data_IF_493299436683
#
_entry.id   IF_493299436683
#
_cell.length_a   1.000
_cell.length_b   1.000
_cell.length_c   1.000
_cell.angle_alpha   90.00
_cell.angle_beta   90.00
_cell.angle_gamma   90.00
#
_symmetry.space_group_name_H-M   'P 1'
#
loop_
_entity.id
_entity.type
_entity.pdbx_description
1 polymer ?
#
# COMPACT_ATOMS: atom_id res chain seq x y z
N UNK A 1 3.88 35.32 80.24
CA UNK A 1 4.02 33.22 79.34
C UNK A 1 2.90 33.48 78.39
N UNK A 2 3.01 33.61 77.06
CA UNK A 2 2.30 33.31 76.40
C UNK A 2 3.18 33.37 75.21
N UNK A 3 3.67 31.87 74.36
CA UNK A 3 4.16 31.48 73.15
C UNK A 3 3.37 31.36 72.03
N UNK A 4 4.02 32.20 71.08
CA UNK A 4 3.62 31.71 69.60
C UNK A 4 3.92 30.40 68.86
N UNK A 5 2.97 29.64 68.23
CA UNK A 5 2.99 28.01 68.21
C UNK A 5 2.51 28.52 66.30
N UNK A 6 3.53 28.08 65.62
CA UNK A 6 3.42 28.25 63.97
C UNK A 6 2.23 26.98 63.90
N UNK A 7 1.80 27.88 62.33
CA UNK A 7 1.00 26.54 61.97
C UNK A 7 1.88 24.92 61.74
N UNK A 8 1.54 23.95 61.19
CA UNK A 8 2.26 23.61 60.90
C UNK A 8 0.96 22.63 59.36
N UNK A 9 1.96 22.61 58.30
CA UNK A 9 1.25 22.66 56.76
C UNK A 9 1.31 20.70 56.49
N UNK A 10 -0.19 20.09 56.33
CA UNK A 10 0.34 18.64 56.36
C UNK A 10 0.42 18.70 54.37
N UNK A 11 2.40 17.96 54.08
CA UNK A 11 1.89 17.96 53.08
C UNK A 11 2.15 16.23 52.66
N UNK A 12 0.64 16.17 53.14
CA UNK A 12 0.27 14.60 52.47
C UNK A 12 0.26 14.68 50.23
N UNK A 13 1.35 14.11 49.35
CA UNK A 13 1.16 14.15 48.32
C UNK A 13 -0.52 12.90 48.14
N UNK A 14 -1.15 13.80 47.85
CA UNK A 14 -2.37 13.33 47.09
C UNK A 14 -2.10 12.53 45.89
N UNK A 15 -2.75 11.25 46.11
CA UNK A 15 -2.63 10.51 44.40
C UNK A 15 -1.91 10.99 43.26
N UNK A 16 -0.75 10.44 43.08
CA UNK A 16 -0.68 10.45 41.36
C UNK A 16 -1.64 9.65 40.48
N UNK A 17 -2.44 10.65 39.95
CA UNK A 17 -3.28 10.13 38.99
C UNK A 17 -2.81 9.48 37.62
N UNK A 18 -2.87 8.18 38.00
CA UNK A 18 -2.18 6.87 37.17
C UNK A 18 -2.64 7.22 35.52
N UNK A 19 -2.63 8.03 34.85
CA UNK A 19 -3.19 7.99 33.71
C UNK A 19 -3.58 6.80 32.99
N UNK A 20 -4.89 6.73 32.88
CA UNK A 20 -5.61 5.11 32.39
C UNK A 20 -5.24 5.47 30.74
N UNK A 21 -4.07 4.04 30.88
CA UNK A 21 -4.24 4.32 29.05
C UNK A 21 -5.91 3.65 28.26
N UNK A 22 -6.09 4.30 27.59
CA UNK A 22 -7.37 4.55 26.62
C UNK A 22 -7.13 3.04 26.42
N UNK A 23 -8.72 2.40 26.48
CA UNK A 23 -9.40 0.92 26.43
C UNK A 23 -9.66 1.25 24.84
N UNK A 24 -8.33 -0.21 24.54
CA UNK A 24 -8.34 -0.80 23.12
C UNK A 24 -9.56 -1.20 22.53
N UNK A 25 -9.78 -0.51 21.50
CA UNK A 25 -11.03 -0.85 20.57
C UNK A 25 -10.67 -1.91 19.82
N UNK A 26 -11.28 -3.22 20.28
CA UNK A 26 -10.71 -4.48 19.70
C UNK A 26 -11.20 -4.83 18.19
N UNK A 27 -12.21 -4.46 18.28
CA UNK A 27 -13.37 -4.35 16.59
C UNK A 27 -12.71 -3.83 15.49
N UNK A 28 -11.91 -2.81 15.52
CA UNK A 28 -11.30 -1.57 14.57
C UNK A 28 -9.97 -2.08 14.92
N UNK A 29 -9.37 -1.56 13.47
CA UNK A 29 -8.15 -2.14 12.88
C UNK A 29 -7.71 -0.85 11.45
N UNK A 30 -6.09 -0.78 12.02
CA UNK A 30 -5.49 0.67 10.96
C UNK A 30 -4.97 -1.63 10.37
N UNK A 31 -5.46 -1.13 8.57
CA UNK A 31 -4.83 -1.67 7.58
C UNK A 31 -3.84 -1.34 6.66
N UNK A 32 -2.64 -2.06 6.66
CA UNK A 32 -1.93 -1.82 5.29
C UNK A 32 -1.47 -3.18 4.37
N UNK A 33 -0.88 -3.10 3.18
CA UNK A 33 -0.48 -4.20 2.43
C UNK A 33 1.05 -4.21 2.02
N UNK A 34 2.23 -5.24 2.09
CA UNK A 34 3.26 -5.21 1.50
C UNK A 34 2.79 -6.76 0.52
N UNK A 35 3.63 -6.17 -0.62
CA UNK A 35 3.44 -7.34 -1.54
C UNK A 35 4.98 -8.07 -1.96
N UNK A 36 5.88 -7.57 -1.22
CA UNK A 36 7.04 -8.24 -1.12
C UNK A 36 8.13 -7.65 -0.17
N UNK A 37 8.90 -7.96 0.25
CA UNK A 37 10.18 -7.60 1.29
C UNK A 37 10.29 -5.82 1.02
N UNK A 38 10.10 -5.54 -0.11
CA UNK A 38 10.34 -4.14 -0.55
C UNK A 38 9.51 -3.07 0.27
N UNK A 39 8.53 -3.36 -0.08
CA UNK A 39 7.18 -2.90 0.41
C UNK A 39 7.13 -3.03 2.06
N UNK A 40 7.34 -4.31 2.36
CA UNK A 40 7.54 -4.51 4.23
C UNK A 40 8.16 -3.55 5.10
N UNK A 41 9.66 -3.18 3.52
CA UNK A 41 9.94 -1.41 4.70
C UNK A 41 9.25 -0.56 5.18
N UNK A 42 8.52 -0.11 3.51
CA UNK A 42 7.34 0.80 4.08
C UNK A 42 6.16 0.52 4.89
N UNK A 43 5.61 -0.53 4.83
CA UNK A 43 4.86 -1.31 5.93
C UNK A 43 5.23 -1.04 7.26
N UNK A 44 6.16 -1.69 7.53
CA UNK A 44 7.23 -1.17 9.17
C UNK A 44 7.18 0.26 10.06
N UNK A 45 7.78 1.11 8.78
CA UNK A 45 7.97 2.40 8.89
C UNK A 45 6.49 3.00 9.65
N UNK A 46 5.28 2.67 8.35
CA UNK A 46 4.19 2.95 8.66
C UNK A 46 3.20 2.35 10.20
N UNK A 47 3.57 1.19 10.45
CA UNK A 47 3.30 0.43 11.57
C UNK A 47 4.22 1.07 12.48
N UNK A 48 5.18 1.15 12.53
CA UNK A 48 5.73 2.48 13.83
C UNK A 48 5.39 3.37 13.81
N UNK A 49 5.07 4.13 12.70
CA UNK A 49 4.52 5.83 12.99
C UNK A 49 3.44 6.25 13.33
N UNK A 50 2.41 4.91 13.39
CA UNK A 50 1.20 4.25 13.88
C UNK A 50 1.46 3.96 15.47
N UNK A 51 2.23 3.18 15.97
CA UNK A 51 2.70 2.77 17.21
C UNK A 51 2.78 4.27 17.93
N UNK A 52 3.58 4.58 17.84
CA UNK A 52 4.43 6.31 17.51
C UNK A 52 2.77 7.33 18.11
N UNK A 53 2.15 7.17 17.66
CA UNK A 53 0.71 7.95 17.82
C UNK A 53 0.01 7.95 19.29
N UNK A 54 0.09 6.62 19.81
CA UNK A 54 -0.16 5.87 21.00
C UNK A 54 -1.89 5.90 20.81
N UNK A 55 -2.42 4.90 19.52
CA UNK A 55 -3.18 4.95 19.07
C UNK A 55 -3.71 3.33 20.21
N UNK A 56 -5.57 3.29 19.87
CA UNK A 56 -6.03 2.49 20.40
C UNK A 56 -6.73 1.58 19.79
N UNK A 57 -6.24 0.95 18.29
CA UNK A 57 -6.72 0.18 17.50
C UNK A 57 -5.61 -0.82 17.21
N UNK A 58 -5.81 -1.78 17.01
CA UNK A 58 -5.02 -2.67 16.04
C UNK A 58 -4.61 -2.77 14.45
N UNK A 59 -3.62 -3.19 14.40
CA UNK A 59 -2.32 -2.89 13.16
C UNK A 59 -2.78 -4.43 12.84
N UNK A 60 -2.66 -4.07 11.26
CA UNK A 60 -2.69 -5.61 10.19
C UNK A 60 -2.24 -5.03 9.30
N UNK A 61 -1.33 -6.44 8.53
CA UNK A 61 -0.68 -6.13 7.30
C UNK A 61 -1.26 -7.18 6.72
N UNK A 62 -1.62 -7.06 5.20
CA UNK A 62 -1.61 -8.24 4.75
C UNK A 62 -0.35 -8.57 3.63
N UNK A 63 -0.20 -9.68 3.77
CA UNK A 63 1.20 -10.09 2.89
C UNK A 63 0.64 -10.89 1.64
N UNK A 64 1.72 -11.09 1.04
CA UNK A 64 1.46 -12.06 -0.37
C UNK A 64 2.51 -13.35 0.34
N UNK A 65 2.47 -14.12 -0.34
CA UNK A 65 3.24 -15.54 -0.52
C UNK A 65 5.13 -15.10 -0.77
N UNK A 66 5.13 -13.86 -1.61
CA UNK A 66 6.71 -13.18 -1.59
C UNK A 66 6.97 -12.87 -0.33
N UNK A 67 6.70 -12.50 0.23
CA UNK A 67 7.22 -11.92 1.31
C UNK A 67 7.71 -12.62 2.36
N UNK A 68 9.32 -12.95 2.53
CA UNK A 68 10.15 -13.45 3.52
C UNK A 68 9.98 -13.68 4.27
N UNK A 69 10.46 -15.25 5.11
CA UNK A 69 10.05 -15.59 6.47
C UNK A 69 10.72 -14.93 7.68
N UNK A 70 11.84 -14.08 7.18
CA UNK A 70 12.70 -12.88 8.11
C UNK A 70 12.19 -11.95 8.18
N UNK A 71 11.16 -11.04 7.14
CA UNK A 71 10.37 -10.29 6.77
C UNK A 71 8.93 -10.22 7.86
N UNK A 72 8.38 -11.49 7.54
CA UNK A 72 6.93 -12.22 8.63
C UNK A 72 7.31 -11.92 9.84
N UNK A 73 8.23 -12.43 10.36
CA UNK A 73 9.26 -12.30 12.09
C UNK A 73 9.33 -10.69 12.17
N UNK A 74 9.58 -9.91 11.56
CA UNK A 74 9.80 -8.41 11.75
C UNK A 74 8.38 -7.71 11.70
N UNK A 75 8.00 -7.89 10.76
CA UNK A 75 6.53 -7.83 11.23
C UNK A 75 5.27 -7.76 12.07
N UNK A 76 5.27 -9.16 12.59
CA UNK A 76 4.97 -9.31 13.41
C UNK A 76 5.47 -9.10 14.72
N UNK A 77 6.83 -8.31 15.08
CA UNK A 77 7.02 -7.16 16.14
C UNK A 77 6.47 -6.11 16.06
N UNK A 78 5.85 -6.06 15.04
CA UNK A 78 5.07 -3.95 14.62
C UNK A 78 3.95 -4.32 14.51
N UNK A 79 3.23 -5.30 13.98
CA UNK A 79 1.55 -5.51 13.85
C UNK A 79 1.08 -6.20 14.14
N UNK A 80 -0.13 -6.29 14.72
CA UNK A 80 -0.81 -6.97 16.22
C UNK A 80 -1.28 -8.39 15.00
N UNK A 81 -1.60 -8.04 13.87
CA UNK A 81 -1.82 -9.40 13.06
C UNK A 81 -1.05 -8.96 11.74
N UNK A 82 -0.62 -10.34 10.96
CA UNK A 82 0.41 -10.57 9.81
C UNK A 82 -1.02 -11.52 9.11
N UNK A 83 -1.14 -11.18 7.74
CA UNK A 83 -1.94 -11.91 7.59
C UNK A 83 -1.62 -12.42 5.84
N UNK A 84 -1.13 -13.52 5.56
CA UNK A 84 -1.07 -14.16 4.18
C UNK A 84 -2.35 -14.12 3.35
N UNK A 85 -2.47 -13.34 2.25
CA UNK A 85 -3.36 -13.45 0.79
C UNK A 85 -2.28 -14.54 -0.49
N UNK A 86 -2.71 -15.25 -0.38
CA UNK A 86 -2.32 -16.37 -1.83
C UNK A 86 -3.53 -16.23 -2.31
N UNK A 87 -3.61 -15.51 -2.70
CA UNK A 87 -4.71 -15.01 -4.46
C UNK A 87 -4.70 -16.27 -5.21
N UNK A 88 -4.01 -17.29 -5.79
CA UNK A 88 -3.66 -18.69 -6.07
C UNK A 88 -4.88 -19.50 -5.72
N UNK A 89 -4.45 -19.64 -4.32
CA UNK A 89 -4.81 -20.64 -3.39
C UNK A 89 -6.53 -20.22 -2.39
N UNK A 90 -7.02 -19.16 -3.27
CA UNK A 90 -8.27 -18.59 -2.77
C UNK A 90 -9.37 -18.98 -3.53
N UNK A 91 -10.64 -19.23 -3.51
CA UNK A 91 -11.27 -19.57 -4.03
C UNK A 91 -12.13 -19.29 -5.35
N UNK A 92 -12.30 -20.31 -6.11
CA UNK A 92 -12.49 -20.27 -7.43
C UNK A 92 -12.71 -19.03 -7.99
N UNK A 93 -13.98 -17.97 -7.86
CA UNK A 93 -14.22 -16.82 -8.44
C UNK A 93 -12.68 -15.83 -8.03
N UNK A 94 -12.07 -15.40 -7.13
CA UNK A 94 -11.00 -14.80 -6.84
C UNK A 94 -9.91 -15.49 -7.81
N UNK A 95 -9.77 -16.71 -8.27
CA UNK A 95 -8.81 -17.42 -9.06
C UNK A 95 -9.20 -16.54 -10.78
N UNK A 96 -10.43 -16.39 -11.30
CA UNK A 96 -11.10 -16.95 -11.91
C UNK A 96 -10.74 -15.08 -12.36
N UNK A 97 -11.23 -13.81 -11.53
CA UNK A 97 -10.85 -12.55 -11.40
C UNK A 97 -9.58 -12.65 -12.13
N UNK A 98 -8.28 -12.97 -11.20
CA UNK A 98 -7.13 -13.25 -11.71
C UNK A 98 -6.73 -13.78 -13.53
N UNK A 99 -7.52 -14.68 -13.34
CA UNK A 99 -7.11 -15.27 -14.90
C UNK A 99 -7.83 -14.26 -16.42
N UNK A 100 -9.02 -13.57 -15.37
CA UNK A 100 -9.31 -12.72 -16.62
C UNK A 100 -8.81 -11.37 -16.55
N UNK A 101 -7.88 -10.63 -15.30
CA UNK A 101 -7.49 -9.23 -15.12
C UNK A 101 -6.02 -9.91 -14.29
N UNK A 102 -4.98 -10.14 -15.03
CA UNK A 102 -3.78 -10.41 -14.22
C UNK A 102 -3.16 -9.48 -13.78
N UNK A 103 -3.34 -8.15 -14.68
CA UNK A 103 -2.43 -6.21 -14.34
C UNK A 103 -3.30 -6.19 -12.87
N UNK A 104 -4.42 -6.88 -12.36
CA UNK A 104 -5.19 -6.23 -11.18
C UNK A 104 -4.36 -7.06 -10.44
N UNK A 105 -3.39 -7.76 -10.06
CA UNK A 105 -3.11 -8.88 -9.44
C UNK A 105 -2.60 -8.18 -7.89
N UNK A 106 -2.03 -7.22 -7.56
CA UNK A 106 -1.92 -6.25 -6.74
C UNK A 106 -3.06 -5.49 -5.86
N UNK A 107 -4.02 -5.16 -6.77
CA UNK A 107 -5.38 -4.36 -6.46
C UNK A 107 -5.96 -5.54 -6.02
N UNK A 108 -6.43 -6.82 -6.59
CA UNK A 108 -7.05 -7.99 -6.26
C UNK A 108 -6.28 -8.75 -4.65
N UNK A 109 -5.64 -8.06 -4.49
CA UNK A 109 -4.98 -8.37 -3.10
C UNK A 109 -5.06 -7.75 -2.39
N UNK A 110 -5.36 -6.14 -2.70
CA UNK A 110 -5.69 -5.04 -1.71
C UNK A 110 -6.76 -5.07 -1.24
N UNK A 111 -8.38 -5.93 -2.24
CA UNK A 111 -9.56 -5.92 -2.17
C UNK A 111 -9.91 -7.04 -0.80
N UNK A 112 -8.19 -8.09 -0.26
CA UNK A 112 -8.77 -9.04 0.68
C UNK A 112 -8.92 -8.19 2.09
N UNK A 113 -8.80 -7.01 2.16
CA UNK A 113 -8.95 -6.49 3.33
C UNK A 113 -10.35 -6.26 4.02
N UNK A 114 -11.22 -5.80 2.94
CA UNK A 114 -12.69 -6.32 3.37
C UNK A 114 -13.06 -7.91 3.58
N UNK A 115 -12.09 -8.51 3.39
CA UNK A 115 -12.50 -10.07 3.95
C UNK A 115 -12.30 -10.32 5.64
N UNK A 116 -12.17 -9.08 6.28
CA UNK A 116 -10.98 -8.81 7.47
C UNK A 116 -12.51 -8.87 9.00
N UNK A 117 -13.62 -9.46 8.20
CA UNK A 117 -15.09 -9.39 9.25
C UNK A 117 -15.11 -9.77 10.56
N UNK A 118 -14.67 -9.93 10.83
CA UNK A 118 -13.97 -9.97 12.28
C UNK A 118 -14.19 -8.19 12.95
N UNK A 119 -13.53 -7.56 12.35
CA UNK A 119 -13.37 -6.09 12.90
C UNK A 119 -14.85 -5.43 11.92
N UNK A 120 -15.51 -4.53 12.39
CA UNK A 120 -16.02 -3.55 12.38
C UNK A 120 -16.35 -2.72 11.00
N UNK A 121 -15.03 -2.19 11.29
CA UNK A 121 -14.44 -0.69 10.94
C UNK A 121 -13.07 -0.64 10.77
N UNK A 122 -12.45 -0.86 9.70
CA UNK A 122 -11.36 -0.27 9.21
C UNK A 122 -10.59 0.76 8.58
N UNK A 123 -9.87 1.05 8.77
CA UNK A 123 -9.04 2.44 7.86
C UNK A 123 -7.67 1.58 7.29
N UNK A 124 -7.84 1.37 5.88
CA UNK A 124 -6.53 1.57 4.76
C UNK A 124 -5.61 2.52 4.78
N UNK A 125 -4.50 2.00 4.94
CA UNK A 125 -3.01 3.43 4.39
C UNK A 125 -2.46 2.37 3.78
N UNK A 126 -1.76 2.56 2.38
CA UNK A 126 -0.53 2.23 1.62
C UNK A 126 0.54 2.09 2.52
N UNK A 127 1.63 1.27 1.91
CA UNK A 127 2.59 1.07 2.81
C UNK A 127 3.94 2.26 2.14
N UNK A 128 3.01 2.75 1.60
CA UNK A 128 4.23 4.29 1.38
C UNK A 128 3.46 5.65 1.51
N UNK A 129 2.76 5.49 3.15
CA UNK A 129 2.14 6.25 3.86
C UNK A 129 2.64 6.51 5.03
N UNK A 130 2.77 7.67 5.61
CA UNK A 130 3.60 7.94 7.08
C UNK A 130 2.48 8.84 7.90
N UNK A 131 2.22 8.55 8.90
CA UNK A 131 1.45 9.31 10.16
C UNK A 131 2.05 10.17 11.06
N UNK A 132 1.98 11.44 11.45
CA UNK A 132 2.50 12.18 12.22
C UNK A 132 1.75 12.54 13.17
N UNK A 133 0.84 12.62 13.10
CA UNK A 133 -0.14 12.40 14.30
C UNK A 133 -1.54 11.50 14.90
N UNK A 134 -2.04 11.18 15.97
CA UNK A 134 -3.31 10.49 16.22
C UNK A 134 -4.19 10.87 15.05
N UNK A 135 -4.55 9.61 14.57
CA UNK A 135 -5.78 9.92 13.31
C UNK A 135 -6.82 8.85 13.66
N UNK A 136 -7.54 8.30 15.19
CA UNK A 136 -8.34 7.59 15.61
C UNK A 136 -9.88 8.47 15.50
N UNK A 137 -9.80 9.19 15.31
CA UNK A 137 -10.90 9.95 14.64
C UNK A 137 -11.36 9.67 12.90
N UNK A 138 -10.46 9.40 12.47
CA UNK A 138 -10.96 8.47 11.26
C UNK A 138 -12.11 7.80 11.65
N UNK A 139 -12.38 6.23 12.41
CA UNK A 139 -13.18 5.50 13.00
C UNK A 139 -14.89 6.17 13.21
N UNK A 140 -14.71 7.26 13.45
CA UNK A 140 -15.94 8.22 13.03
C UNK A 140 -16.88 8.25 12.10
N UNK A 141 -16.11 7.79 10.72
CA UNK A 141 -16.44 8.07 9.63
C UNK A 141 -17.31 6.50 8.84
N UNK A 142 -17.97 6.66 8.17
CA UNK A 142 -18.53 5.35 7.56
C UNK A 142 -17.95 5.02 6.03
N UNK A 143 -18.04 4.22 5.36
CA UNK A 143 -17.76 3.66 4.63
C UNK A 143 -18.83 4.45 2.95
N UNK A 144 -17.95 4.66 2.24
CA UNK A 144 -16.67 4.69 2.03
C UNK A 144 -16.23 6.14 1.97
N UNK A 145 -15.16 6.65 2.78
CA UNK A 145 -14.49 7.84 3.20
C UNK A 145 -13.13 8.22 2.59
N UNK A 146 -12.61 9.05 1.79
CA UNK A 146 -11.73 9.11 1.48
C UNK A 146 -11.09 10.28 1.52
N UNK A 147 -10.27 10.87 0.66
CA UNK A 147 -9.45 11.86 0.48
C UNK A 147 -9.46 12.38 -1.24
N UNK A 148 -9.42 13.28 -1.42
CA UNK A 148 -9.63 14.11 -2.79
C UNK A 148 -8.36 13.39 -3.64
N UNK A 149 -7.61 12.92 -4.96
CA UNK A 149 -7.00 12.99 -5.30
C UNK A 149 -6.74 14.74 -5.68
N UNK A 150 -5.16 14.55 -5.72
CA UNK A 150 -4.65 16.13 -6.09
C UNK A 150 -4.25 16.11 -7.66
N UNK A 151 -4.59 14.99 -8.36
CA UNK A 151 -4.68 15.12 -10.03
C UNK A 151 -6.01 15.47 -10.48
N UNK A 152 -7.05 14.52 -10.10
CA UNK A 152 -8.57 14.75 -10.74
C UNK A 152 -9.51 14.63 -9.66
N UNK A 153 -10.05 15.57 -8.50
CA UNK A 153 -10.01 16.46 -7.39
C UNK A 153 -11.54 15.63 -7.27
N UNK A 154 -12.63 15.01 -8.56
CA UNK A 154 -13.65 14.12 -8.49
C UNK A 154 -13.59 13.29 -8.00
N UNK A 155 -12.49 12.41 -8.37
CA UNK A 155 -11.75 11.61 -8.31
C UNK A 155 -10.96 11.03 -6.41
N UNK A 156 -11.16 9.69 -5.87
CA UNK A 156 -10.39 10.00 -3.97
C UNK A 156 -9.05 9.22 -4.78
N UNK A 157 -8.30 9.49 -3.98
CA UNK A 157 -7.18 8.86 -3.65
C UNK A 157 -7.41 7.64 -2.55
N UNK A 158 -6.89 6.48 -3.50
CA UNK A 158 -6.73 5.52 -2.42
C UNK A 158 -6.32 4.91 -1.52
N UNK A 159 -4.77 5.83 -1.70
CA UNK A 159 -4.22 5.46 -0.13
C UNK A 159 -4.13 5.55 1.05
N UNK A 160 -5.42 6.28 1.31
CA UNK A 160 -5.76 6.19 2.60
C UNK A 160 -7.71 6.24 2.63
N UNK A 161 -8.11 5.80 3.35
CA UNK A 161 -9.73 5.20 3.17
C UNK A 161 -10.33 4.53 4.24
N UNK A 162 -11.17 4.84 4.60
CA UNK A 162 -12.52 4.10 5.72
C UNK A 162 -13.65 3.02 5.19
N UNK A 163 -13.43 1.71 5.99
CA UNK A 163 -14.48 1.09 5.03
C UNK A 163 -15.05 -0.03 5.67
N UNK A 164 -15.99 -0.96 5.57
CA UNK A 164 -16.64 -1.53 6.74
C UNK A 164 -16.05 -3.18 5.89
N UNK A 165 -15.29 -3.81 6.87
CA UNK A 165 -15.24 -5.52 6.32
C UNK A 165 -16.46 -6.44 5.91
N UNK A 166 -17.11 -7.02 4.90
CA UNK A 166 -17.78 -6.92 4.46
C UNK A 166 -17.29 -8.40 3.28
N UNK A 167 -18.01 -9.56 3.38
CA UNK A 167 -17.88 -10.75 2.15
C UNK A 167 -18.93 -10.09 0.70
N UNK A 168 -19.88 -9.37 1.52
CA UNK A 168 -20.67 -8.95 0.26
C UNK A 168 -20.14 -7.64 -0.72
N UNK A 169 -19.39 -6.89 -0.03
CA UNK A 169 -19.04 -5.54 -0.95
C UNK A 169 -17.63 -6.75 -1.04
N UNK A 170 -16.67 -7.32 -0.83
CA UNK A 170 -15.83 -7.92 -1.27
C UNK A 170 -15.97 -8.60 -2.76
N UNK A 171 -16.83 -9.41 -2.68
CA UNK A 171 -17.30 -10.22 -3.95
C UNK A 171 -18.33 -9.32 -4.79
N UNK A 172 -18.90 -8.22 -4.30
CA UNK A 172 -19.13 -7.04 -5.39
C UNK A 172 -18.39 -6.39 -5.80
N UNK A 173 -17.13 -6.08 -5.19
CA UNK A 173 -16.31 -5.36 -5.98
C UNK A 173 -14.99 -6.66 -7.11
N UNK A 174 -15.20 -7.90 -6.26
CA UNK A 174 -14.52 -8.54 -7.24
C UNK A 174 -15.35 -9.01 -8.74
N UNK A 175 -16.67 -8.89 -8.48
CA UNK A 175 -17.08 -8.90 -9.89
C UNK A 175 -17.39 -7.29 -10.43
N UNK A 176 -16.71 -6.67 -9.82
CA UNK A 176 -16.66 -5.15 -10.67
C UNK A 176 -15.51 -5.37 -11.42
N UNK A 177 -14.31 -6.11 -10.82
CA UNK A 177 -13.08 -5.32 -11.42
C UNK A 177 -13.07 -6.89 -12.36
N UNK A 178 -13.99 -8.21 -12.60
CA UNK A 178 -14.50 -9.09 -13.73
C UNK A 178 -14.50 -7.98 -14.73
N UNK A 179 -15.76 -7.76 -14.39
CA UNK A 179 -16.75 -7.28 -15.79
C UNK A 179 -16.15 -5.81 -15.75
N UNK A 180 -15.76 -4.98 -15.63
CA UNK A 180 -15.44 -2.93 -15.64
C UNK A 180 -13.85 -2.95 -15.90
N UNK A 181 -12.95 -4.06 -14.97
CA UNK A 181 -11.44 -3.84 -14.70
C UNK A 181 -11.22 -2.47 -13.95
N UNK A 182 -10.38 -1.67 -14.05
CA UNK A 182 -10.18 -0.63 -13.84
C UNK A 182 -9.57 0.48 -14.99
N UNK A 183 -10.06 1.89 -14.55
CA UNK A 183 -9.49 2.95 -15.48
C UNK A 183 -8.17 3.13 -15.89
N UNK A 184 -7.62 2.91 -14.37
CA UNK A 184 -6.06 3.16 -14.21
C UNK A 184 -5.01 2.26 -13.87
N UNK A 185 -6.20 0.89 -14.57
CA UNK A 185 -5.16 0.01 -14.50
C UNK A 185 -4.72 -0.49 -12.93
N UNK A 186 -4.70 -0.04 -11.58
CA UNK A 186 -4.82 -0.32 -10.18
C UNK A 186 -5.91 0.03 -9.58
N UNK A 187 -5.88 0.07 -8.46
CA UNK A 187 -7.04 -0.26 -6.84
C UNK A 187 -7.70 1.38 -7.14
N UNK A 188 -7.02 1.99 -7.17
CA UNK A 188 -7.63 3.58 -7.12
C UNK A 188 -8.99 3.85 -8.21
N UNK A 189 -8.77 3.25 -9.37
CA UNK A 189 -9.67 3.18 -10.55
C UNK A 189 -10.86 2.25 -10.45
N UNK A 190 -10.67 0.90 -10.27
CA UNK A 190 -11.73 0.32 -9.81
C UNK A 190 -12.30 0.57 -8.30
N UNK A 191 -11.89 1.43 -7.33
CA UNK A 191 -12.72 1.89 -6.38
C UNK A 191 -13.33 2.80 -6.69
N UNK A 192 -12.85 4.07 -7.28
CA UNK A 192 -13.49 5.29 -7.77
C UNK A 192 -15.01 4.59 -8.40
N UNK A 193 -14.59 3.63 -9.63
CA UNK A 193 -15.51 3.08 -10.37
C UNK A 193 -16.63 2.53 -9.55
N UNK A 194 -16.46 2.01 -8.25
CA UNK A 194 -17.30 1.17 -7.68
C UNK A 194 -18.28 2.24 -6.48
N UNK A 195 -17.11 2.81 -6.04
CA UNK A 195 -18.50 4.00 -4.97
C UNK A 195 -17.98 5.14 -5.64
N UNK A 196 -18.68 5.25 -6.92
CA UNK A 196 -19.00 6.33 -7.93
C UNK A 196 -19.78 7.97 -7.34
N UNK A 197 -20.50 7.52 -6.73
CA UNK A 197 -21.28 8.55 -5.74
C UNK A 197 -20.17 9.37 -4.62
N UNK A 198 -19.01 9.07 -4.18
CA UNK A 198 -18.31 9.64 -3.79
C UNK A 198 -18.12 11.37 -3.51
N UNK A 199 -18.15 11.45 -5.18
CA UNK A 199 -17.65 13.13 -5.14
C UNK A 199 -18.88 14.10 -5.16
N UNK A 200 -20.12 13.41 -4.96
CA UNK A 200 -21.29 14.06 -4.97
C UNK A 200 -22.63 14.20 -3.91
N UNK A 201 -22.33 13.02 -3.27
CA UNK A 201 -23.12 12.09 -2.59
C UNK A 201 -23.44 12.68 -0.93
N UNK A 202 -21.98 13.16 -0.63
CA UNK A 202 -22.05 13.14 1.38
C UNK A 202 -20.96 14.11 1.84
N UNK A 203 -20.58 14.96 1.83
CA UNK A 203 -19.43 15.96 2.12
C UNK A 203 -18.51 15.11 3.44
N UNK A 204 -19.09 14.27 4.07
CA UNK A 204 -19.40 13.85 5.76
C UNK A 204 -18.27 12.33 5.13
N UNK A 205 -17.80 11.75 3.95
CA UNK A 205 -17.12 11.02 2.93
C UNK A 205 -15.81 11.65 2.49
N UNK A 206 -15.99 12.92 2.48
CA UNK A 206 -14.70 13.37 2.19
C UNK A 206 -13.41 13.74 3.11
N UNK A 207 -12.71 12.81 3.08
CA UNK A 207 -11.45 13.34 4.35
C UNK A 207 -10.71 14.44 4.08
N UNK A 208 -10.38 15.45 5.21
CA UNK A 208 -9.78 16.46 4.58
C UNK A 208 -8.39 16.31 4.23
N UNK A 209 -7.80 16.61 3.05
CA UNK A 209 -6.42 16.21 2.76
C UNK A 209 -5.33 16.14 2.99
N UNK A 210 -5.25 16.76 4.31
CA UNK A 210 -4.30 16.47 5.59
C UNK A 210 -4.22 14.91 5.99
N UNK A 211 -4.90 14.23 5.67
CA UNK A 211 -5.05 12.69 6.15
C UNK A 211 -4.62 12.08 5.28
N UNK A 212 -3.95 12.55 4.24
CA UNK A 212 -3.77 11.69 2.40
C UNK A 212 -2.68 12.87 1.98
N UNK A 213 -1.77 13.52 2.39
CA UNK A 213 -1.36 14.51 2.16
C UNK A 213 -0.13 14.21 1.00
N UNK A 214 -0.46 14.14 -0.77
CA UNK A 214 1.06 14.15 -1.53
C UNK A 214 1.95 14.98 -0.98
N UNK A 215 2.87 13.88 -0.48
CA UNK A 215 4.35 14.22 -0.94
C UNK A 215 5.27 15.36 -1.68
N UNK A 216 4.40 14.93 -3.38
CA UNK A 216 5.35 15.18 -4.08
C UNK A 216 4.27 16.52 -5.39
N UNK A 217 4.93 17.58 -4.86
CA UNK A 217 4.81 18.70 -5.30
C UNK A 217 4.98 18.94 -6.97
N UNK A 218 5.47 17.83 -8.07
CA UNK A 218 5.09 17.68 -9.29
C UNK A 218 3.62 17.58 -9.90
N UNK A 219 2.72 16.74 -8.94
CA UNK A 219 1.30 16.58 -9.49
C UNK A 219 0.67 17.23 -9.69
N UNK A 220 1.57 18.82 -8.81
CA UNK A 220 0.66 20.17 -9.31
C UNK A 220 1.41 20.79 -10.54
N UNK A 221 -0.04 21.29 -11.61
CA UNK A 221 0.44 21.06 -12.93
C UNK A 221 1.39 22.46 -13.33
N UNK A 222 1.23 22.82 -15.19
CA UNK A 222 2.29 23.89 -15.67
C UNK A 222 1.76 24.96 -15.90
N UNK A 223 2.23 25.88 -16.74
CA UNK A 223 3.12 26.91 -16.55
C UNK A 223 2.59 28.11 -15.98
N UNK A 224 1.05 28.27 -15.35
CA UNK A 224 -0.05 28.99 -14.41
C UNK A 224 1.45 28.83 -12.94
N UNK A 225 2.04 28.41 -12.66
CA UNK A 225 2.56 28.02 -12.16
C UNK A 225 3.57 28.84 -11.68
N UNK A 226 3.58 30.09 -11.07
CA UNK A 226 3.96 31.04 -10.36
C UNK A 226 3.30 31.31 -9.44
N UNK A 227 1.76 31.87 -9.54
CA UNK A 227 0.90 32.23 -8.88
C UNK A 227 0.46 31.09 -7.91
N UNK A 228 0.17 29.94 -8.62
CA UNK A 228 -0.75 28.67 -8.00
C UNK A 228 0.48 27.84 -7.45
N UNK A 229 1.90 28.31 -7.57
CA UNK A 229 2.86 27.63 -6.68
C UNK A 229 2.80 28.13 -5.68
N UNK A 230 3.20 29.94 -5.77
CA UNK A 230 2.39 30.70 -4.14
C UNK A 230 1.84 29.43 -3.46
N UNK A 231 0.57 29.61 -4.35
CA UNK A 231 -0.25 28.66 -3.62
C UNK A 231 -0.65 27.52 -2.83
N UNK A 232 0.00 26.36 -4.19
CA UNK A 232 0.13 25.22 -3.65
C UNK A 232 1.46 25.44 -1.61
N UNK A 233 2.46 26.21 -2.44
CA UNK A 233 3.37 26.36 -0.84
C UNK A 233 2.65 27.13 0.09
N UNK A 234 1.85 28.30 0.08
CA UNK A 234 1.39 29.04 0.82
C UNK A 234 -0.11 27.91 1.68
N UNK A 235 -0.29 27.40 0.94
CA UNK A 235 -1.18 25.65 1.43
C UNK A 235 -0.30 24.97 2.14
N UNK A 236 1.07 24.08 1.79
CA UNK A 236 1.53 23.40 2.91
C UNK A 236 2.60 23.90 3.58
N UNK A 237 2.51 25.51 3.78
CA UNK A 237 3.00 26.74 4.98
C UNK A 237 2.52 26.51 5.81
N UNK A 238 0.90 26.67 5.43
CA UNK A 238 -0.39 27.21 6.63
C UNK A 238 -0.53 26.19 7.03
N UNK A 239 -1.09 25.24 5.96
CA UNK A 239 -1.53 23.92 6.33
C UNK A 239 -0.88 22.67 6.48
N UNK A 240 0.15 22.44 6.25
CA UNK A 240 1.36 21.42 6.29
C UNK A 240 2.26 20.95 7.78
N UNK A 241 2.25 22.25 8.38
CA UNK A 241 2.42 21.95 9.63
C UNK A 241 0.94 21.45 10.58
N UNK A 242 -0.22 21.39 10.22
CA UNK A 242 -1.47 20.02 10.35
C UNK A 242 -1.63 19.17 9.53
N UNK A 243 -0.51 18.41 9.03
CA UNK A 243 -0.35 17.29 7.76
C UNK A 243 -0.62 16.12 8.84
N UNK A 244 -1.37 14.78 9.03
CA UNK A 244 -1.73 14.48 9.30
C UNK A 244 -0.96 13.24 9.04
N UNK A 245 -1.16 12.54 7.55
CA UNK A 245 -0.72 11.93 7.10
C UNK A 245 -0.12 11.78 5.73
N UNK A 246 1.20 11.87 5.48
CA UNK A 246 1.48 12.01 4.29
C UNK A 246 2.05 10.52 3.23
N UNK A 247 1.94 11.29 1.78
CA UNK A 247 1.76 9.96 1.29
C UNK A 247 2.72 10.33 0.03
N UNK A 248 3.45 9.39 -0.28
CA UNK A 248 4.70 9.11 -1.02
C UNK A 248 4.49 9.21 -2.36
N UNK A 249 3.70 9.22 -3.39
CA UNK A 249 2.75 9.18 -4.33
C UNK A 249 4.22 9.65 -5.40
N UNK A 250 4.00 8.45 -6.54
CA UNK A 250 5.09 8.68 -7.53
C UNK A 250 6.32 7.79 -7.27
N UNK A 251 6.85 7.14 -8.47
CA UNK A 251 8.06 6.14 -8.64
C UNK A 251 9.13 6.05 -7.74
N UNK A 252 9.74 6.77 -7.33
CA UNK A 252 10.81 7.36 -6.05
C UNK A 252 9.95 7.46 -4.51
N UNK A 253 9.84 5.97 -4.13
CA UNK A 253 9.51 5.57 -2.72
C UNK A 253 10.69 6.09 -1.99
N UNK A 254 10.35 6.06 -0.59
CA UNK A 254 11.33 6.49 0.46
C UNK A 254 12.85 5.50 0.87
N UNK A 255 12.34 4.48 0.64
CA UNK A 255 13.15 3.44 0.70
C UNK A 255 14.19 3.44 -0.59
N UNK A 256 14.15 4.59 -1.46
CA UNK A 256 14.84 4.38 -2.91
C UNK A 256 15.98 5.98 -2.67
N UNK A 257 15.74 6.26 -1.66
CA UNK A 257 16.76 7.47 -1.18
C UNK A 257 18.03 6.65 -0.79
N UNK A 258 18.87 7.23 -0.70
CA UNK A 258 19.98 7.34 -0.04
C UNK A 258 19.99 7.99 1.03
N UNK A 259 20.23 7.46 2.74
CA UNK A 259 20.31 8.69 3.90
C UNK A 259 21.56 8.37 4.56
N UNK A 260 21.85 9.63 5.30
CA UNK A 260 22.95 9.88 6.15
C UNK A 260 22.46 9.62 6.92
N UNK A 261 22.96 8.86 8.62
CA UNK A 261 22.64 8.87 9.92
C UNK A 261 22.86 10.25 10.76
N UNK A 262 24.32 10.55 10.09
CA UNK A 262 25.85 11.35 11.25
C UNK A 262 25.09 13.04 10.59
N UNK A 263 24.12 13.23 9.44
CA UNK A 263 23.62 14.30 9.23
C UNK A 263 21.73 14.91 9.19
N UNK A 264 21.44 13.13 9.40
CA UNK A 264 19.73 13.39 9.72
C UNK A 264 19.18 13.76 8.26
N UNK A 265 19.76 13.74 7.37
CA UNK A 265 19.40 13.62 5.84
C UNK A 265 19.38 12.76 4.84
N UNK A 266 18.69 12.48 3.86
CA UNK A 266 18.62 12.19 2.38
C UNK A 266 19.68 13.03 1.84
N UNK A 267 20.32 11.92 1.25
CA UNK A 267 21.46 12.53 -0.18
C UNK A 267 20.69 13.12 -1.63
N UNK A 268 21.15 14.30 -2.01
CA UNK A 268 20.88 14.61 -3.36
C UNK A 268 21.72 13.85 -4.13
N UNK A 269 21.03 13.10 -5.20
CA UNK A 269 21.59 12.47 -6.00
C UNK A 269 21.43 12.97 -7.52
N UNK A 270 22.17 14.22 -8.26
CA UNK A 270 22.11 14.05 -9.71
C UNK A 270 21.07 15.58 -9.60
N UNK A 271 20.90 16.12 -10.50
CA UNK A 271 19.95 17.54 -11.12
C UNK A 271 18.54 17.45 -10.33
N UNK A 272 18.19 16.42 -9.52
CA UNK A 272 16.47 15.95 -8.93
C UNK A 272 16.55 17.37 -8.16
N UNK A 273 16.36 18.20 -7.98
CA UNK A 273 15.47 19.31 -6.54
C UNK A 273 14.94 18.41 -6.38
N UNK A 274 14.96 17.62 -4.93
CA UNK A 274 14.14 17.47 -4.07
C UNK A 274 13.48 18.83 -2.91
N UNK A 275 12.70 19.03 -3.25
CA UNK A 275 12.06 20.55 -2.66
C UNK A 275 11.92 20.27 -1.23
N UNK A 276 12.01 21.17 -0.58
CA UNK A 276 12.12 20.92 1.06
C UNK A 276 11.57 20.78 2.07
N UNK A 277 10.09 20.87 1.79
CA UNK A 277 9.09 20.38 2.50
C UNK A 277 9.32 18.43 2.19
N UNK A 278 9.15 18.01 0.85
CA UNK A 278 9.74 16.65 0.84
C UNK A 278 11.03 16.06 1.43
N UNK A 279 11.95 16.40 1.34
CA UNK A 279 12.99 16.28 2.12
C UNK A 279 12.63 16.19 3.86
N UNK A 280 11.99 17.10 4.22
CA UNK A 280 11.56 17.09 5.54
C UNK A 280 10.85 15.80 5.92
N UNK A 281 9.66 14.93 5.01
CA UNK A 281 9.07 14.26 5.58
C UNK A 281 9.80 12.65 4.97
N UNK A 282 10.84 12.88 4.24
CA UNK A 282 11.63 11.77 3.86
C UNK A 282 12.80 11.58 4.73
N UNK A 283 13.10 12.59 5.72
CA UNK A 283 14.11 12.74 6.71
C UNK A 283 13.39 11.97 7.97
N UNK A 284 12.42 12.33 8.14
CA UNK A 284 11.59 11.37 9.35
C UNK A 284 11.24 10.07 9.09
N UNK A 285 10.65 9.88 7.66
CA UNK A 285 10.70 8.67 7.02
C UNK A 285 11.71 7.66 8.07
N UNK A 286 12.98 8.52 6.95
CA UNK A 286 14.69 7.25 7.05
C UNK A 286 14.60 7.44 8.83
N UNK A 287 14.22 8.60 9.44
CA UNK A 287 14.60 8.16 11.24
C UNK A 287 13.97 7.61 11.96
N UNK A 288 12.71 6.98 11.23
CA UNK A 288 11.62 6.12 12.08
C UNK A 288 12.71 4.78 11.68
N UNK A 289 13.09 4.61 10.57
CA UNK A 289 13.78 3.47 10.19
C UNK A 289 14.37 3.22 10.71
N UNK A 290 15.81 3.97 10.62
CA UNK A 290 17.01 3.77 11.38
C UNK A 290 16.65 3.43 12.74
N UNK A 291 15.97 4.23 13.45
CA UNK A 291 15.94 4.34 15.15
C UNK A 291 15.06 3.21 15.68
N UNK A 292 14.01 2.57 15.20
CA UNK A 292 12.95 1.74 15.39
C UNK A 292 13.02 0.22 14.45
N UNK A 293 13.15 0.30 12.89
CA UNK A 293 13.23 -0.76 12.51
C UNK A 293 14.26 -1.17 12.06
N UNK A 294 15.07 -0.81 11.74
CA UNK A 294 16.45 -1.39 11.72
C UNK A 294 17.09 -1.76 12.54
N UNK A 295 16.81 -1.91 13.77
CA UNK A 295 17.59 -2.77 15.28
C UNK A 295 16.61 -3.66 15.43
N UNK A 296 15.61 -3.91 14.74
CA UNK A 296 14.24 -5.24 14.70
C UNK A 296 15.28 -6.37 13.48
N UNK A 297 15.76 -5.85 12.06
CA UNK A 297 16.65 -6.61 11.26
C UNK A 297 18.00 -6.80 12.06
N UNK A 298 18.62 -6.29 12.71
CA UNK A 298 19.82 -6.39 13.85
C UNK A 298 19.83 -7.76 14.86
N UNK A 299 18.51 -7.46 15.54
CA UNK A 299 18.30 -8.09 16.53
C UNK A 299 18.18 -9.72 16.09
N UNK A 300 17.63 -10.31 15.13
CA UNK A 300 17.33 -11.43 14.41
C UNK A 300 18.39 -12.03 14.00
N UNK A 301 19.39 -11.49 13.32
CA UNK A 301 20.74 -11.78 12.55
C UNK A 301 21.82 -12.15 14.12
N UNK A 302 21.44 -11.33 15.19
CA UNK A 302 22.51 -11.69 16.20
C UNK A 302 21.26 -13.60 17.21
N UNK A 303 20.36 -13.10 16.74
CA UNK A 303 19.65 -14.41 17.69
C UNK A 303 19.82 -15.88 16.19
N UNK A 304 19.66 -15.53 15.25
CA UNK A 304 20.11 -16.88 14.31
C UNK A 304 21.52 -17.20 14.15
N UNK A 305 22.70 -16.57 14.61
CA UNK A 305 23.96 -16.83 14.85
C UNK A 305 23.89 -16.89 16.35
N UNK A 306 23.13 -16.92 17.55
CA UNK A 306 23.59 -17.08 18.48
C UNK A 306 23.20 -18.46 18.73
N UNK A 307 21.93 -18.98 17.98
CA UNK A 307 21.28 -19.96 18.05
C UNK A 307 21.58 -21.16 17.73
N UNK A 308 23.03 -21.22 16.87
CA UNK A 308 23.69 -22.03 16.15
C UNK A 308 24.90 -22.35 17.02
N UNK A 309 25.18 -23.76 17.89
CA UNK A 309 26.47 -24.28 18.36
C UNK A 309 25.90 -25.98 18.53
N UNK A 310 26.44 -26.42 17.22
CA UNK A 310 26.42 -27.76 17.17
C UNK A 310 25.49 -29.18 17.49
N UNK A 311 25.65 -29.92 16.24
CA UNK A 311 24.82 -31.26 16.25
C UNK A 311 25.28 -31.71 15.04
N UNK A 312 27.06 -32.26 15.22
CA UNK A 312 28.07 -32.67 14.28
C UNK A 312 27.83 -34.42 15.31
N UNK A 313 27.09 -34.99 14.86
CA UNK A 313 26.71 -36.09 15.27
C UNK A 313 27.37 -37.40 14.43
N UNK A 314 28.91 -37.67 14.13
CA UNK A 314 29.72 -37.99 14.04
C UNK A 314 29.39 -39.80 14.05
N UNK A 315 28.85 -40.30 13.11
CA UNK A 315 29.08 -42.07 12.99
C UNK A 315 29.43 -42.44 11.46
N UNK A 316 31.07 -42.52 11.84
CA UNK A 316 31.54 -43.49 11.13
C UNK A 316 32.30 -44.34 11.32
N UNK A 317 32.38 -45.66 12.32
CA UNK A 317 33.44 -46.54 12.05
C UNK A 317 32.94 -48.01 12.88
N UNK A 318 32.90 -49.01 11.80
CA UNK A 318 33.12 -50.48 12.24
C UNK A 318 32.04 -50.79 13.25
N UNK A 319 31.98 -52.76 12.64
CA UNK A 319 31.11 -53.38 13.65
C UNK A 319 30.54 -55.07 12.97
N UNK A 320 31.20 -55.21 11.96
CA UNK A 320 30.08 -56.55 11.16
C UNK A 320 30.96 -57.51 12.13
N UNK A 321 29.98 -58.74 12.69
CA UNK A 321 30.06 -60.19 11.85
C UNK A 321 29.15 -60.89 11.89
N UNK A 322 28.67 -61.81 11.10
CA UNK A 322 28.12 -63.39 10.88
C UNK A 322 26.51 -63.79 11.14
N UNK A 323 25.97 -64.06 10.14
CA UNK A 323 24.91 -65.07 9.81
C UNK A 323 24.54 -65.52 11.20
N UNK A 324 22.85 -66.27 10.90
CA UNK A 324 22.49 -67.35 9.97
C UNK A 324 20.68 -67.70 10.08
N UNK A 325 20.40 -68.48 8.53
CA UNK A 325 19.41 -68.88 8.41
C UNK A 325 17.88 -68.32 8.40
N UNK A 326 17.47 -68.23 7.21
CA UNK A 326 15.98 -69.16 6.94
C UNK A 326 15.12 -68.73 7.47
N UNK A 327 13.53 -68.66 6.69
CA UNK A 327 13.28 -68.84 5.53
C UNK A 327 11.91 -67.62 5.21
N UNK A 328 11.19 -68.03 4.04
CA UNK A 328 10.37 -68.51 3.01
C UNK A 328 10.15 -67.83 1.43
N UNK A 329 9.66 -68.38 0.72
CA UNK A 329 8.98 -68.19 -0.10
C UNK A 329 7.82 -67.95 -0.44
N UNK A 330 7.09 -66.75 -1.67
CA UNK A 330 7.04 -67.09 -2.94
C UNK A 330 7.16 -66.27 -3.65
N UNK A 331 7.39 -65.74 -5.28
CA UNK A 331 6.96 -65.15 -6.14
C UNK A 331 6.88 -66.21 -7.52
N UNK A 332 6.00 -65.94 -8.64
CA UNK A 332 6.77 -66.07 -9.87
C UNK A 332 6.45 -64.89 -10.76
N UNK A 333 6.97 -64.54 -11.10
CA UNK A 333 7.14 -63.68 -12.26
C UNK A 333 6.21 -64.01 -13.84
N UNK A 334 6.12 -62.76 -14.25
CA UNK A 334 6.29 -62.38 -15.79
C UNK A 334 5.32 -62.20 -16.94
N UNK A 335 5.77 -60.93 -17.86
CA UNK A 335 5.66 -60.70 -19.27
C UNK A 335 4.70 -61.98 -20.04
N UNK A 336 3.54 -60.81 -21.01
CA UNK A 336 4.09 -60.25 -22.14
C UNK A 336 2.81 -59.97 -23.33
N UNK A 337 2.98 -58.64 -24.05
CA UNK A 337 2.40 -58.46 -24.67
C UNK A 337 2.79 -59.37 -26.49
N UNK A 338 1.82 -59.35 -27.07
CA UNK A 338 1.29 -58.58 -28.11
C UNK A 338 -0.45 -58.42 -29.05
N UNK A 339 -0.98 -57.66 -29.28
CA UNK A 339 -1.11 -56.68 -30.39
C UNK A 339 -2.29 -57.58 -31.31
N UNK A 340 -3.10 -56.66 -31.99
CA UNK A 340 -4.17 -56.40 -33.42
C UNK A 340 -5.22 -57.29 -33.61
N UNK A 341 -5.99 -56.53 -34.76
CA UNK A 341 -7.27 -56.98 -35.04
C UNK A 341 -8.21 -56.14 -35.27
N UNK A 342 -7.98 -54.48 -35.80
CA UNK A 342 -8.37 -54.80 -36.86
C UNK A 342 -9.87 -54.54 -37.54
N UNK A 343 -10.70 -53.70 -37.90
CA UNK A 343 -11.14 -53.28 -39.15
C UNK A 343 -11.41 -52.27 -39.88
N UNK A 344 -11.67 -51.93 -41.36
CA UNK A 344 -11.55 -50.75 -41.93
C UNK A 344 -12.82 -50.43 -42.79
N UNK A 345 -13.30 -49.48 -43.37
CA UNK A 345 -13.10 -48.43 -44.14
C UNK A 345 -14.27 -47.13 -44.66
N UNK A 346 -14.41 -46.83 -45.30
CA UNK A 346 -13.36 -45.87 -46.11
C UNK A 346 -13.48 -44.36 -46.73
N UNK A 347 -12.58 -43.43 -47.47
CA UNK A 347 -12.57 -42.82 -48.39
C UNK A 347 -13.75 -41.69 -48.52
N UNK A 348 -13.03 -40.27 -48.88
CA UNK A 348 -12.55 -39.69 -50.13
C UNK A 348 -12.23 -38.44 -49.93
N UNK A 349 -11.14 -38.19 -51.05
CA UNK A 349 -10.20 -37.37 -50.94
C UNK A 349 -10.85 -35.60 -51.88
N UNK A 350 -10.37 -34.45 -51.47
CA UNK A 350 -10.38 -32.97 -51.68
C UNK A 350 -9.51 -32.20 -51.89
N UNK A 351 -8.92 -31.39 -53.13
CA UNK A 351 -7.82 -30.95 -53.41
C UNK A 351 -7.90 -29.44 -52.08
N UNK A 352 -6.25 -29.36 -52.02
CA UNK A 352 -5.99 -27.95 -51.74
C UNK A 352 -6.35 -26.63 -52.05
N UNK A 353 -6.05 -25.33 -51.16
CA UNK A 353 -5.95 -24.33 -51.82
C UNK A 353 -5.38 -23.47 -50.44
N UNK A 354 -4.55 -22.54 -50.50
CA UNK A 354 -3.94 -21.16 -49.70
C UNK A 354 -3.79 -20.25 -49.89
N UNK A 355 -3.97 -19.08 -48.91
CA UNK A 355 -3.50 -17.60 -49.11
C UNK A 355 -4.82 -16.66 -49.03
N UNK A 356 -4.28 -15.14 -48.97
CA UNK A 356 -3.78 -14.95 -47.98
C UNK A 356 -3.98 -14.02 -46.83
N UNK A 357 -3.00 -13.70 -46.30
CA UNK A 357 -3.02 -12.49 -45.14
C UNK A 357 -3.56 -11.21 -45.95
N UNK A 358 -4.30 -9.72 -45.40
CA UNK A 358 -4.13 -8.70 -45.57
C UNK A 358 -3.59 -7.76 -44.59
N UNK A 359 -2.83 -6.59 -45.04
CA UNK A 359 -2.46 -5.53 -43.78
C UNK A 359 -2.98 -4.39 -44.28
N UNK A 360 -3.38 -3.97 -42.98
CA UNK A 360 -3.91 -2.31 -42.95
C UNK A 360 -3.19 -1.29 -43.00
N UNK A 361 -2.25 -0.91 -44.11
CA UNK A 361 -1.00 0.47 -44.35
C UNK A 361 -2.46 1.48 -44.32
N UNK A 362 -1.82 2.41 -43.98
CA UNK A 362 -2.26 4.08 -43.58
C UNK A 362 -3.43 4.67 -44.28
N UNK A 363 -4.55 4.83 -43.70
CA UNK A 363 -5.43 5.75 -44.53
C UNK A 363 -5.53 6.94 -44.18
N UNK A 364 -4.62 7.75 -44.74
CA UNK A 364 -4.53 9.49 -44.59
C UNK A 364 -5.50 10.16 -44.53
N UNK A 365 -6.14 10.71 -43.92
CA UNK A 365 -7.27 11.51 -43.64
C UNK A 365 -6.91 13.10 -43.57
N UNK A 366 -6.75 13.72 -44.91
CA UNK A 366 -6.67 15.63 -45.12
C UNK A 366 -7.58 16.14 -44.68
N UNK A 367 -7.28 16.79 -43.56
CA UNK A 367 -8.27 17.86 -43.28
C UNK A 367 -7.46 19.26 -43.28
N UNK A 368 -7.78 20.36 -44.23
CA UNK A 368 -7.45 21.24 -44.93
C UNK A 368 -8.49 22.42 -44.55
N UNK A 369 -8.00 23.49 -44.53
CA UNK A 369 -8.94 24.64 -44.61
C UNK A 369 -9.05 25.30 -43.00
N UNK A 370 -8.63 26.45 -42.74
CA UNK A 370 -8.64 27.36 -41.42
C UNK A 370 -9.95 28.75 -41.72
N UNK A 371 -10.60 28.59 -40.58
CA UNK A 371 -11.48 29.81 -40.39
C UNK A 371 -10.47 31.51 -40.52
N UNK A 372 -11.30 32.25 -40.69
CA UNK A 372 -10.19 33.66 -41.39
C UNK A 372 -11.08 34.63 -39.46
N UNK A 373 -9.89 35.02 -39.65
CA UNK A 373 -9.47 36.13 -39.21
C UNK A 373 -10.46 37.49 -38.93
N UNK A 374 -11.59 37.99 -37.88
CA UNK A 374 -11.51 39.36 -37.78
C UNK A 374 -10.34 40.04 -37.41
N UNK A 375 -10.40 41.65 -38.75
CA UNK A 375 -9.60 42.61 -38.32
C UNK A 375 -10.33 43.61 -37.53
N UNK A 376 -10.30 44.77 -36.84
CA UNK A 376 -10.35 46.35 -36.78
C UNK A 376 -11.53 46.43 -35.84
N UNK A 377 -10.75 47.20 -34.48
CA UNK A 377 -11.80 47.68 -33.25
C UNK A 377 -10.31 48.05 -32.74
N UNK A 378 -10.79 49.59 -32.60
CA UNK A 378 -9.78 50.71 -32.20
C UNK A 378 -8.91 50.32 -30.50
N UNK A 379 -8.33 50.80 -30.85
CA UNK A 379 -7.75 51.73 -29.30
C UNK A 379 -8.02 52.70 -28.43
N UNK A 380 -8.34 52.80 -27.66
CA UNK A 380 -8.99 53.60 -26.40
C UNK A 380 -7.66 54.39 -25.56
N UNK A 381 -6.67 55.01 -25.79
CA UNK A 381 -5.95 55.30 -24.17
C UNK A 381 -6.17 56.02 -23.86
N UNK A 382 -6.65 55.27 -22.17
CA UNK A 382 -6.74 56.25 -21.20
C UNK A 382 -5.93 56.27 -20.01
N UNK A 383 -5.17 57.49 -20.62
CA UNK A 383 -3.98 58.23 -19.64
C UNK A 383 -4.54 58.54 -18.12
N UNK A 384 -3.52 58.09 -17.36
CA UNK A 384 -4.14 58.60 -16.14
C UNK A 384 -2.98 59.85 -15.52
N UNK A 385 -3.62 60.93 -15.79
CA UNK A 385 -2.46 61.89 -15.28
C UNK A 385 -2.96 62.31 -13.34
N UNK A 386 -1.65 62.80 -13.31
CA UNK A 386 -1.42 63.02 -11.73
C UNK A 386 -2.27 64.21 -11.11
N UNK A 387 -2.52 64.23 -10.38
CA UNK A 387 -2.50 65.79 -9.14
C UNK A 387 -3.60 66.83 -8.61
N UNK A 388 -3.88 66.80 -7.67
CA UNK A 388 -4.16 68.05 -6.95
C UNK A 388 -5.64 67.94 -6.85
N UNK A 389 -6.47 67.91 -5.57
CA UNK A 389 -7.82 68.84 -5.42
C UNK A 389 -7.89 68.23 -3.95
#
# INVERSE_FOLDING_TARGET
MAAFNHGHVDTSPSALECARRPDVVSDQAFVTLATNDIYCQGALVLGQSLRNQRLTRKLVVLITPHVSSLLRVILSRVFDEVIEVNLIDSADYIHLAILKRPELGVTLTKLHCWTLTHYSKCVFLDADTLVLSNIDELFERGEFSAAPDPGWPDCFNSGVFVFQPSLETHSLLLQHATDHGSFDGADQGLLNSFFSSWSTADIHKHLPFIYNLSSNTTYTYSPAFKHAKENALRFLLRFGSSAKVVHFLGSSKPWNYKYNPQTGSVLQEGSRVVHQHQASFLNLWWSIYHRSILPLYESLRDEEEHASPGHTANLSGVGAPYANSASSAEEPCANSVPSAGETRANSMAGSSQSWPAEDPSELSVRVDETPPSPEGGHSEDLEYEESVG
#
